data_IF_062569728676
#
_entry.id   IF_062569728676
#
_cell.length_a   1.000
_cell.length_b   1.000
_cell.length_c   1.000
_cell.angle_alpha   90.00
_cell.angle_beta   90.00
_cell.angle_gamma   90.00
#
_symmetry.space_group_name_H-M   'P 1'
#
loop_
_entity.id
_entity.type
_entity.pdbx_description
1 polymer ?
#
# COMPACT_ATOMS: atom_id res chain seq x y z
N UNK A 1 -22.56 -17.91 25.86
CA UNK A 1 -21.16 -17.93 25.78
C UNK A 1 -20.82 -18.26 25.01
N UNK A 2 -20.18 -17.08 23.79
CA UNK A 2 -19.05 -17.51 22.67
C UNK A 2 -18.20 -18.54 22.73
N UNK A 3 -18.17 -19.87 21.39
CA UNK A 3 -17.33 -20.53 21.30
C UNK A 3 -16.03 -20.28 21.75
N UNK A 4 -16.03 -18.96 21.47
CA UNK A 4 -14.44 -18.02 21.38
C UNK A 4 -13.71 -18.00 22.78
N UNK A 5 -14.58 -18.38 23.77
CA UNK A 5 -13.65 -17.68 25.37
C UNK A 5 -13.10 -18.70 26.06
N UNK A 6 -13.02 -19.81 24.97
CA UNK A 6 -12.58 -21.66 25.79
C UNK A 6 -11.02 -21.39 25.02
N UNK A 7 -10.36 -20.80 24.53
CA UNK A 7 -9.07 -20.58 23.74
C UNK A 7 -8.69 -19.86 24.66
N UNK A 8 -8.37 -18.88 25.47
CA UNK A 8 -7.74 -17.90 25.71
C UNK A 8 -7.06 -18.06 27.71
N UNK A 9 -7.08 -18.86 28.10
CA UNK A 9 -7.28 -19.42 29.49
C UNK A 9 -6.18 -20.17 30.24
N UNK A 10 -5.48 -21.13 28.92
CA UNK A 10 -4.29 -21.91 29.60
C UNK A 10 -3.12 -21.70 29.12
N UNK A 11 -1.60 -21.26 29.81
CA UNK A 11 -0.83 -20.93 29.34
C UNK A 11 0.06 -22.07 28.94
N UNK A 12 -0.06 -23.33 29.06
CA UNK A 12 0.91 -24.26 29.01
C UNK A 12 0.65 -25.70 27.64
N UNK A 13 -0.05 -25.19 26.87
CA UNK A 13 -0.31 -26.20 25.31
C UNK A 13 -0.01 -25.51 24.27
N UNK A 14 1.22 -25.61 23.59
CA UNK A 14 1.03 -25.12 22.36
C UNK A 14 0.43 -26.16 21.39
N UNK A 15 -0.79 -26.28 21.78
CA UNK A 15 -1.86 -27.09 20.71
C UNK A 15 -0.85 -27.09 19.46
N UNK A 16 -0.52 -28.18 18.77
CA UNK A 16 -0.41 -28.37 17.18
C UNK A 16 -1.73 -28.49 16.46
N UNK A 17 -1.77 -27.39 15.51
CA UNK A 17 -3.08 -27.09 15.32
C UNK A 17 -2.45 -27.95 14.29
N UNK A 18 -3.29 -29.01 14.23
CA UNK A 18 -3.36 -30.17 12.57
C UNK A 18 -3.84 -29.32 11.46
N UNK A 19 -3.12 -29.34 10.59
CA UNK A 19 -3.57 -28.21 9.36
C UNK A 19 -4.42 -29.53 8.10
N UNK A 20 -5.47 -28.63 7.93
CA UNK A 20 -6.50 -29.07 7.75
C UNK A 20 -7.57 -28.46 6.65
N UNK A 21 -7.37 -28.44 5.45
CA UNK A 21 -7.38 -27.86 3.86
C UNK A 21 -9.77 -27.37 4.30
N UNK A 22 -9.92 -28.65 4.60
CA UNK A 22 -11.70 -28.42 4.58
C UNK A 22 -11.93 -27.78 5.97
N UNK A 23 -10.94 -27.65 6.87
CA UNK A 23 -11.52 -27.04 8.09
C UNK A 23 -10.99 -25.36 7.82
N UNK A 24 -10.11 -25.01 7.27
CA UNK A 24 -9.51 -23.61 6.96
C UNK A 24 -10.48 -23.76 5.88
N UNK A 25 -11.18 -23.85 4.92
CA UNK A 25 -12.11 -23.61 3.85
C UNK A 25 -13.17 -23.17 4.35
N UNK A 26 -13.86 -24.00 5.56
CA UNK A 26 -14.99 -24.28 6.14
C UNK A 26 -15.26 -22.58 7.14
N UNK A 27 -13.72 -22.44 7.73
CA UNK A 27 -13.77 -20.73 8.94
C UNK A 27 -13.46 -19.58 7.46
N UNK A 28 -12.73 -19.78 6.39
CA UNK A 28 -13.06 -18.85 5.39
C UNK A 28 -14.81 -18.43 5.27
N UNK A 29 -15.27 -19.45 4.80
CA UNK A 29 -16.19 -19.34 4.57
C UNK A 29 -17.54 -18.59 5.53
N UNK A 30 -17.29 -18.77 7.17
CA UNK A 30 -17.81 -18.28 8.24
C UNK A 30 -16.97 -16.93 7.99
N UNK A 31 -15.91 -16.50 7.94
CA UNK A 31 -15.67 -15.11 8.00
C UNK A 31 -16.26 -14.34 6.77
N UNK A 32 -16.05 -14.59 5.35
CA UNK A 32 -17.24 -14.24 4.23
C UNK A 32 -18.60 -13.93 5.20
N UNK A 33 -19.16 -14.38 6.05
CA UNK A 33 -20.59 -14.22 5.98
C UNK A 33 -20.61 -13.30 7.34
N UNK A 34 -19.74 -12.98 7.87
CA UNK A 34 -19.59 -11.71 8.85
C UNK A 34 -19.08 -10.63 8.40
N UNK A 35 -17.64 -10.79 7.45
CA UNK A 35 -17.67 -9.70 5.89
C UNK A 35 -18.92 -9.14 5.42
N UNK A 36 -19.56 -9.90 5.06
CA UNK A 36 -21.12 -9.53 4.27
C UNK A 36 -21.99 -8.64 5.59
N UNK A 37 -22.09 -8.74 6.70
CA UNK A 37 -22.96 -8.14 7.70
C UNK A 37 -21.78 -7.27 8.39
N UNK A 38 -20.73 -6.80 7.40
CA UNK A 38 -20.42 -5.62 8.43
C UNK A 38 -19.63 -5.65 9.92
N UNK A 39 -19.71 -7.02 10.20
CA UNK A 39 -18.62 -7.64 11.60
C UNK A 39 -17.33 -7.88 10.84
N UNK A 40 -16.38 -6.90 11.25
CA UNK A 40 -15.38 -7.23 10.35
C UNK A 40 -13.82 -7.72 11.29
N UNK A 41 -14.28 -7.15 12.80
CA UNK A 41 -13.76 -8.11 13.74
C UNK A 41 -13.48 -9.50 13.99
N UNK A 42 -14.87 -9.92 13.37
CA UNK A 42 -14.96 -11.36 14.17
C UNK A 42 -14.77 -11.91 12.75
N UNK A 43 -15.02 -11.54 11.18
CA UNK A 43 -14.46 -12.06 10.16
C UNK A 43 -12.97 -12.28 9.68
N UNK A 44 -11.74 -10.77 10.88
CA UNK A 44 -10.82 -10.91 11.08
C UNK A 44 -10.36 -12.19 12.03
N UNK A 45 -11.10 -12.64 12.76
CA UNK A 45 -11.20 -13.92 13.78
C UNK A 45 -11.18 -15.09 13.27
N UNK A 46 -11.95 -14.96 12.12
CA UNK A 46 -12.52 -16.58 11.26
C UNK A 46 -11.40 -16.71 10.49
N UNK A 47 -10.74 -15.76 9.48
CA UNK A 47 -9.60 -15.89 8.63
C UNK A 47 -8.38 -15.98 9.37
N UNK A 48 -8.03 -15.28 10.41
CA UNK A 48 -6.79 -15.99 11.32
C UNK A 48 -6.60 -17.21 11.54
N UNK A 49 -7.96 -17.91 11.93
CA UNK A 49 -8.37 -19.27 12.21
C UNK A 49 -8.08 -20.22 11.07
N UNK A 50 -8.24 -19.75 10.11
CA UNK A 50 -8.36 -19.95 8.57
C UNK A 50 -6.91 -20.33 7.86
N UNK A 51 -6.29 -19.17 8.20
CA UNK A 51 -4.52 -18.95 7.68
C UNK A 51 -3.83 -20.21 8.51
N UNK A 52 -4.29 -20.24 10.00
CA UNK A 52 -3.94 -21.22 11.31
C UNK A 52 -3.74 -22.65 10.63
N UNK A 53 -5.19 -23.26 10.06
CA UNK A 53 -5.57 -24.41 9.74
C UNK A 53 -5.35 -24.78 7.93
N UNK A 54 -4.61 -23.84 7.45
CA UNK A 54 -4.07 -23.95 6.28
C UNK A 54 -2.78 -24.84 6.34
N UNK A 55 -2.80 -25.95 5.29
CA UNK A 55 -1.71 -26.47 5.08
C UNK A 55 -0.30 -25.65 4.35
N UNK A 56 0.38 -25.91 4.86
CA UNK A 56 2.25 -24.52 4.45
C UNK A 56 2.78 -25.69 3.32
N UNK A 57 1.69 -26.30 2.43
CA UNK A 57 2.26 -26.94 1.38
C UNK A 57 2.50 -25.91 0.30
N UNK A 58 2.83 -26.10 -1.06
CA UNK A 58 2.91 -25.41 -1.90
C UNK A 58 1.41 -25.42 -2.74
N UNK A 59 0.86 -26.78 -2.69
CA UNK A 59 -0.56 -26.93 -3.25
C UNK A 59 -1.54 -26.14 -2.87
N UNK A 60 -1.11 -25.41 -1.46
CA UNK A 60 -2.45 -25.04 -0.44
C UNK A 60 -1.92 -23.09 -1.10
N UNK A 61 -1.00 -22.88 -1.92
CA UNK A 61 -0.45 -21.54 -1.90
C UNK A 61 -1.43 -20.40 -2.45
N UNK A 62 -2.33 -20.83 -3.26
CA UNK A 62 -3.38 -19.87 -4.00
C UNK A 62 -4.26 -19.78 -2.79
N UNK A 63 -5.00 -20.67 -1.70
CA UNK A 63 -5.82 -21.08 -0.86
C UNK A 63 -5.82 -19.92 0.28
N UNK A 64 -4.04 -20.06 1.27
CA UNK A 64 -3.45 -18.86 1.86
C UNK A 64 -3.37 -17.55 1.26
N UNK A 65 -3.04 -17.19 -0.03
CA UNK A 65 -3.28 -16.11 -0.25
C UNK A 65 -4.53 -15.39 -0.56
N UNK A 66 -5.62 -16.13 -0.61
CA UNK A 66 -7.16 -16.41 -0.69
C UNK A 66 -7.71 -15.56 0.86
N UNK A 67 -6.87 -16.39 2.01
CA UNK A 67 -7.22 -16.26 3.35
C UNK A 67 -6.42 -14.74 3.96
N UNK A 68 -5.70 -14.70 3.65
CA UNK A 68 -4.67 -13.27 3.72
C UNK A 68 -5.50 -11.60 3.30
N UNK A 69 -5.81 -12.39 1.49
CA UNK A 69 -6.58 -11.30 0.66
C UNK A 69 -7.77 -11.11 1.29
N UNK A 70 -8.42 -11.93 2.24
CA UNK A 70 -10.14 -11.56 2.64
C UNK A 70 -9.35 -10.60 4.15
N UNK A 71 -8.99 -11.17 4.86
CA UNK A 71 -8.00 -10.41 5.98
C UNK A 71 -8.13 -9.32 5.98
N UNK A 72 -7.17 -8.91 4.79
CA UNK A 72 -6.98 -7.52 4.09
C UNK A 72 -7.85 -6.97 3.87
N UNK A 73 -9.09 -7.46 3.16
CA UNK A 73 -10.24 -6.72 2.86
C UNK A 73 -11.15 -6.25 4.29
N UNK A 74 -11.12 -7.02 5.60
CA UNK A 74 -11.69 -6.06 6.49
C UNK A 74 -10.65 -4.94 7.11
N UNK A 75 -9.59 -5.14 6.78
CA UNK A 75 -8.28 -4.14 7.41
C UNK A 75 -9.04 -2.73 6.57
N UNK A 76 -8.76 -3.02 5.19
CA UNK A 76 -9.59 -1.60 4.24
C UNK A 76 -10.59 -1.07 4.67
N UNK A 77 -11.74 -2.08 5.02
CA UNK A 77 -13.41 -1.38 5.26
C UNK A 77 -12.50 -0.77 6.78
N UNK A 78 -11.73 -1.16 7.58
CA UNK A 78 -11.91 -0.55 8.78
C UNK A 78 -10.87 0.57 9.15
N UNK A 79 -10.28 1.01 7.79
CA UNK A 79 -9.45 2.16 7.63
C UNK A 79 -7.98 1.78 8.18
N UNK A 80 -7.23 0.66 8.54
CA UNK A 80 -6.21 0.17 9.21
C UNK A 80 -5.19 -0.33 7.95
N UNK A 81 -5.22 0.80 6.84
CA UNK A 81 -4.25 0.28 5.47
C UNK A 81 -2.88 -0.20 5.71
N UNK A 82 -2.12 0.14 6.62
CA UNK A 82 -1.45 -0.82 7.05
C UNK A 82 -0.79 -2.12 7.11
N UNK A 83 -1.89 -2.46 7.98
CA UNK A 83 -1.99 -4.17 8.62
C UNK A 83 -2.59 -4.80 6.60
N UNK A 84 -3.89 -3.74 6.07
CA UNK A 84 -4.12 -4.75 4.80
C UNK A 84 -2.86 -4.42 3.64
N UNK A 85 -2.18 -3.44 4.15
CA UNK A 85 -0.82 -3.72 2.89
C UNK A 85 -0.04 -4.84 3.12
N UNK A 86 -0.02 -4.93 4.87
CA UNK A 86 0.75 -6.10 4.98
C UNK A 86 0.48 -7.46 4.39
N UNK A 87 -0.59 -7.48 4.95
CA UNK A 87 -1.50 -8.80 4.38
C UNK A 87 -1.76 -9.62 2.83
N UNK A 88 -1.73 -8.17 2.39
CA UNK A 88 -1.58 -8.13 0.70
C UNK A 88 -0.54 -8.70 -0.10
N UNK A 89 0.59 -8.20 1.06
CA UNK A 89 2.18 -8.37 0.35
C UNK A 89 2.48 -9.70 0.77
N UNK A 90 1.42 -10.28 2.22
CA UNK A 90 1.94 -11.91 2.45
C UNK A 90 0.83 -12.87 1.45
N UNK A 91 0.08 -12.49 1.01
CA UNK A 91 -0.57 -13.13 -0.03
C UNK A 91 0.01 -13.15 -1.36
N UNK A 92 0.54 -11.63 -1.79
CA UNK A 92 1.19 -11.98 -3.05
C UNK A 92 2.61 -12.40 -2.91
N UNK A 93 2.72 -12.83 -2.01
CA UNK A 93 4.02 -13.79 -2.02
C UNK A 93 3.72 -15.19 -2.28
N UNK A 94 2.70 -15.72 -1.61
CA UNK A 94 1.90 -17.00 -2.27
C UNK A 94 1.74 -17.16 -3.98
N UNK A 95 0.81 -16.24 -4.04
CA UNK A 95 0.39 -16.36 -5.70
C UNK A 95 0.51 -14.87 -6.07
N UNK A 96 1.85 -14.96 -6.91
CA UNK A 96 1.72 -12.98 -7.46
C UNK A 96 1.15 -12.45 -8.21
N UNK A 97 0.31 -13.01 -8.67
CA UNK A 97 -0.69 -12.59 -10.03
C UNK A 97 -1.73 -12.28 -9.59
N UNK A 98 -2.29 -12.57 -8.27
CA UNK A 98 -3.67 -12.24 -7.54
C UNK A 98 -3.59 -10.61 -7.60
N UNK A 99 -3.99 -10.19 -8.98
CA UNK A 99 -4.77 -9.16 -9.50
C UNK A 99 -5.74 -8.07 -8.78
N UNK A 100 -6.85 -9.40 -7.71
CA UNK A 100 -7.65 -8.70 -6.57
C UNK A 100 -7.08 -8.27 -5.63
N UNK A 101 -5.95 -9.07 -5.10
CA UNK A 101 -4.84 -8.24 -4.37
C UNK A 101 -3.89 -7.66 -4.44
N UNK A 102 -3.64 -7.34 -5.74
CA UNK A 102 -2.57 -6.24 -5.87
C UNK A 102 -3.69 -5.04 -6.16
N UNK A 103 -4.80 -5.33 -7.02
CA UNK A 103 -5.41 -3.95 -6.68
C UNK A 103 -5.56 -3.40 -5.16
N UNK A 104 -6.09 -3.98 -4.21
CA UNK A 104 -6.01 -4.13 -2.90
C UNK A 104 -4.92 -3.42 -2.20
N UNK A 105 -4.21 -3.99 -2.64
CA UNK A 105 -3.04 -3.08 -1.95
C UNK A 105 -2.34 -1.78 -2.50
N UNK A 106 -2.58 -1.75 -3.88
CA UNK A 106 -2.47 -0.66 -4.24
C UNK A 106 -3.46 0.96 -4.06
N UNK A 107 -5.17 0.50 -3.67
CA UNK A 107 -5.48 1.67 -3.13
C UNK A 107 -5.49 1.45 -1.43
N UNK A 108 -4.58 0.46 -0.75
CA UNK A 108 -4.11 0.78 0.69
C UNK A 108 -3.39 1.76 0.55
N UNK A 109 -2.24 1.41 -0.28
CA UNK A 109 -1.07 2.85 -1.00
C UNK A 109 -1.50 3.85 -1.07
N UNK A 110 -2.45 4.27 -1.67
CA UNK A 110 -3.37 5.51 -2.21
C UNK A 110 -4.13 6.14 -1.16
N UNK A 111 -4.75 5.52 -0.27
CA UNK A 111 -5.25 5.80 1.18
C UNK A 111 -3.88 6.23 1.86
N UNK A 112 -2.95 5.96 2.33
CA UNK A 112 -1.70 6.73 3.03
C UNK A 112 -0.75 7.49 2.57
N UNK A 113 -1.65 7.69 1.08
CA UNK A 113 -0.52 8.76 0.43
C UNK A 113 1.02 8.16 -0.36
N UNK A 114 1.38 6.67 -0.14
CA UNK A 114 2.64 6.29 -0.96
C UNK A 114 2.46 5.68 -2.14
N UNK A 115 2.34 7.26 -3.25
CA UNK A 115 2.03 6.84 -4.27
C UNK A 115 2.86 6.16 -5.36
N UNK A 116 4.26 6.39 -5.06
CA UNK A 116 4.88 5.50 -5.91
C UNK A 116 4.47 4.02 -5.57
N UNK A 117 4.05 3.51 -4.61
CA UNK A 117 3.98 1.82 -4.18
C UNK A 117 2.66 1.78 -5.40
N UNK A 118 1.22 3.02 -5.19
CA UNK A 118 0.40 2.73 -5.55
C UNK A 118 0.60 2.57 -7.33
N UNK A 119 1.57 3.28 -7.74
CA UNK A 119 1.81 3.08 -9.12
C UNK A 119 2.23 2.37 -9.55
N UNK A 120 3.37 1.19 -8.84
CA UNK A 120 4.48 0.36 -9.01
C UNK A 120 2.91 -0.84 -9.04
N UNK A 121 2.01 -1.15 -7.78
CA UNK A 121 0.71 -1.97 -7.88
C UNK A 121 0.18 -1.84 -9.29
N UNK A 122 -0.11 -0.32 -9.91
CA UNK A 122 -1.16 -0.41 -11.16
C UNK A 122 -0.38 -1.10 -12.09
N UNK A 123 1.26 -0.59 -12.27
CA UNK A 123 1.66 -0.39 -13.35
C UNK A 123 1.75 -2.69 -13.45
N UNK A 124 1.89 -3.06 -12.62
CA UNK A 124 1.51 -4.39 -12.59
C UNK A 124 0.32 -4.98 -12.60
N UNK A 125 -0.35 -4.56 -12.31
CA UNK A 125 -1.98 -5.00 -12.93
C UNK A 125 -1.84 -4.52 -14.28
N UNK A 126 -1.64 -3.87 -15.38
CA UNK A 126 -2.06 -3.15 -16.64
C UNK A 126 -0.58 -4.51 -16.87
N UNK A 127 0.57 -5.18 -16.23
CA UNK A 127 1.16 -5.86 -17.43
C UNK A 127 0.55 -7.24 -17.21
N UNK A 128 -0.72 -7.23 -16.14
CA UNK A 128 -0.83 -8.81 -16.10
C UNK A 128 -2.03 -8.85 -17.23
N UNK A 129 -2.95 -7.47 -16.92
CA UNK A 129 -4.03 -7.38 -18.27
C UNK A 129 -3.74 -6.49 -18.84
N UNK A 130 -3.07 -6.31 -20.29
CA UNK A 130 -2.92 -5.13 -20.78
C UNK A 130 -4.10 -4.61 -21.55
N UNK A 131 -4.76 -5.50 -21.85
CA UNK A 131 -6.38 -5.31 -22.34
C UNK A 131 -7.34 -3.59 -21.75
N UNK A 132 -7.37 -4.24 -20.33
CA UNK A 132 -8.53 -3.80 -19.49
C UNK A 132 -8.21 -2.25 -19.46
N UNK A 133 -9.11 -1.70 -20.20
CA UNK A 133 -9.62 -0.11 -20.27
C UNK A 133 -9.40 0.39 -19.09
N UNK A 134 -10.19 0.33 -18.20
CA UNK A 134 -10.24 0.43 -16.65
C UNK A 134 -9.10 0.43 -15.53
N UNK A 135 -8.24 -0.37 -15.97
CA UNK A 135 -6.50 -0.59 -15.53
C UNK A 135 -6.18 0.50 -15.79
N UNK A 136 -5.98 0.48 -17.16
CA UNK A 136 -5.14 1.77 -18.10
C UNK A 136 -5.67 2.97 -17.81
N UNK A 137 -6.97 3.35 -17.13
CA UNK A 137 -7.21 4.70 -16.58
C UNK A 137 -7.25 4.98 -15.19
N UNK A 138 -7.22 3.90 -14.52
CA UNK A 138 -6.56 4.15 -13.41
C UNK A 138 -4.91 4.36 -12.61
N UNK A 139 -3.94 3.85 -13.84
CA UNK A 139 -2.53 3.79 -14.37
C UNK A 139 -2.65 5.41 -14.31
N UNK A 140 -3.45 6.12 -15.58
CA UNK A 140 -2.76 7.14 -15.60
C UNK A 140 -3.59 8.31 -14.91
N UNK A 141 -4.15 7.84 -13.98
CA UNK A 141 -5.06 8.65 -12.94
C UNK A 141 -3.80 8.68 -11.60
N UNK A 142 -3.46 7.89 -11.23
CA UNK A 142 -2.48 7.66 -9.82
C UNK A 142 -1.08 8.07 -10.48
N UNK A 143 -0.62 8.14 -11.69
CA UNK A 143 0.72 8.78 -12.49
C UNK A 143 0.74 10.34 -12.53
N UNK A 144 -0.33 10.79 -12.75
CA UNK A 144 -0.94 11.99 -12.67
C UNK A 144 -0.78 12.86 -11.51
N UNK A 145 -1.43 11.85 -10.55
CA UNK A 145 -1.55 12.29 -9.24
C UNK A 145 -0.08 12.64 -8.37
N UNK A 146 0.39 11.44 -8.71
CA UNK A 146 2.21 11.24 -8.46
C UNK A 146 3.13 12.58 -8.96
N UNK A 147 3.20 12.64 -10.38
CA UNK A 147 3.20 13.63 -10.73
C UNK A 147 3.18 14.79 -9.96
N UNK A 148 1.49 15.58 -9.96
CA UNK A 148 1.43 16.59 -9.38
C UNK A 148 1.91 17.30 -7.90
N UNK A 149 2.31 15.86 -6.85
CA UNK A 149 2.55 15.76 -5.73
C UNK A 149 3.97 15.85 -5.86
N UNK A 150 4.48 15.10 -6.59
CA UNK A 150 6.32 15.44 -7.44
C UNK A 150 6.64 16.52 -7.54
N UNK A 151 5.37 17.97 -8.35
CA UNK A 151 5.93 19.50 -8.80
C UNK A 151 5.53 19.83 -7.75
N UNK A 152 4.94 19.64 -6.98
CA UNK A 152 4.48 20.21 -5.54
C UNK A 152 5.22 20.75 -4.45
N UNK A 153 6.01 19.02 -4.28
CA UNK A 153 7.00 19.11 -3.63
C UNK A 153 8.41 19.52 -4.01
N UNK A 154 9.17 19.73 -4.93
CA UNK A 154 9.61 20.42 -6.05
C UNK A 154 9.51 22.31 -5.70
N UNK A 155 8.83 22.44 -5.72
CA UNK A 155 8.23 23.83 -5.72
C UNK A 155 8.48 24.48 -4.18
N UNK A 156 7.67 23.76 -3.29
CA UNK A 156 7.86 23.81 -2.16
C UNK A 156 9.63 23.69 -1.64
N UNK A 157 10.39 22.76 -1.83
CA UNK A 157 11.94 22.75 -1.72
C UNK A 157 12.44 23.89 -2.07
N UNK A 158 12.09 24.67 -3.34
CA UNK A 158 12.74 25.73 -3.85
C UNK A 158 12.57 26.77 -3.40
N UNK A 159 11.08 27.09 -3.11
CA UNK A 159 10.60 28.15 -1.59
C UNK A 159 11.53 28.13 -0.81
N UNK A 160 11.42 27.04 -0.16
CA UNK A 160 12.76 26.88 1.15
C UNK A 160 13.81 27.43 1.03
N UNK A 161 14.91 27.00 0.11
CA UNK A 161 15.78 27.12 -0.82
C UNK A 161 16.36 28.72 -1.08
N UNK A 162 15.28 29.39 -1.84
CA UNK A 162 15.34 30.80 -1.83
C UNK A 162 15.14 31.30 -0.50
N UNK A 163 14.51 31.20 0.27
CA UNK A 163 14.05 31.67 1.63
C UNK A 163 15.28 31.72 2.48
N UNK A 164 16.22 30.46 2.66
CA UNK A 164 17.36 30.69 3.06
C UNK A 164 18.37 31.13 2.80
N UNK A 165 18.66 31.27 0.94
CA UNK A 165 18.99 32.37 0.67
C UNK A 165 19.39 33.28 0.96
N UNK A 166 17.97 34.10 0.42
CA UNK A 166 17.87 35.43 1.10
C UNK A 166 18.28 35.62 2.72
N UNK A 167 17.51 34.62 3.63
CA UNK A 167 17.95 34.91 4.88
C UNK A 167 19.82 35.05 4.98
N UNK A 168 20.60 34.44 4.17
CA UNK A 168 22.02 34.25 3.99
C UNK A 168 22.30 36.25 3.45
N UNK A 169 21.85 36.35 2.18
CA UNK A 169 22.50 37.40 1.45
C UNK A 169 22.17 38.80 2.36
N UNK A 170 20.86 38.65 2.44
CA UNK A 170 20.13 39.86 3.52
C UNK A 170 20.89 40.43 4.50
N UNK A 171 21.74 39.83 5.30
CA UNK A 171 22.98 40.44 6.04
C UNK A 171 23.95 41.15 5.37
N UNK A 172 24.15 40.76 3.91
CA UNK A 172 24.81 41.42 3.29
C UNK A 172 24.28 42.48 2.24
N UNK A 173 22.70 42.85 3.07
CA UNK A 173 22.17 44.05 1.73
C UNK A 173 21.55 43.10 -0.09
N UNK A 174 21.94 42.05 0.27
CA UNK A 174 21.48 41.41 -1.03
C UNK A 174 20.59 40.17 -0.65
N UNK A 175 19.76 39.97 -2.05
CA UNK A 175 18.49 38.87 -1.97
C UNK A 175 18.95 38.20 -3.62
N UNK A 176 19.03 36.89 -3.36
CA UNK A 176 18.35 36.10 -4.49
C UNK A 176 18.15 36.41 -5.87
N UNK A 177 17.15 36.85 -5.70
CA UNK A 177 16.73 37.99 -6.95
C UNK A 177 17.77 38.77 -7.59
N UNK A 178 19.12 39.41 -6.77
CA UNK A 178 19.84 40.48 -7.68
C UNK A 178 20.94 39.28 -8.48
N UNK A 179 20.54 38.18 -8.45
CA UNK A 179 21.24 36.76 -9.39
C UNK A 179 20.44 36.35 -10.48
N UNK A 180 21.09 36.88 -11.46
CA UNK A 180 20.03 36.27 -13.29
C UNK A 180 21.09 35.14 -13.65
N UNK A 181 20.40 34.15 -13.37
CA UNK A 181 21.16 32.58 -13.92
C UNK A 181 20.53 32.62 -15.52
N UNK A 182 21.32 32.86 -16.35
CA UNK A 182 21.39 32.26 -17.95
C UNK A 182 22.14 30.88 -18.07
N UNK A 183 21.22 30.37 -18.74
CA UNK A 183 21.65 29.17 -19.19
C UNK A 183 22.36 29.80 -20.34
N UNK A 184 24.18 29.14 -20.71
CA UNK A 184 24.04 29.18 -22.42
C UNK A 184 23.86 27.89 -23.01
N UNK A 185 23.72 28.06 -24.08
CA UNK A 185 23.63 26.69 -25.79
C UNK A 185 24.44 25.46 -25.49
N UNK A 186 25.53 25.91 -24.43
CA UNK A 186 26.52 24.34 -23.55
C UNK A 186 26.41 23.79 -22.81
N UNK A 187 24.99 24.19 -22.48
CA UNK A 187 24.42 23.38 -20.94
C UNK A 187 25.29 24.78 -19.91
N UNK A 188 25.96 25.35 -19.89
CA UNK A 188 26.68 26.08 -18.69
C UNK A 188 25.63 27.25 -18.24
N UNK A 189 26.15 27.62 -17.12
CA UNK A 189 25.38 28.53 -16.35
C UNK A 189 26.26 29.75 -16.16
N UNK A 190 25.86 31.17 -16.92
CA UNK A 190 26.10 32.42 -16.76
C UNK A 190 25.47 33.10 -15.11
N UNK A 191 26.08 34.06 -14.34
CA UNK A 191 25.68 34.29 -13.42
C UNK A 191 25.71 36.13 -13.72
N UNK A 192 24.69 36.80 -13.62
CA UNK A 192 24.60 37.99 -13.84
C UNK A 192 24.01 39.13 -12.25
N UNK A 193 24.80 39.61 -11.65
CA UNK A 193 24.44 40.45 -10.90
C UNK A 193 23.51 41.78 -10.73
N UNK A 194 22.67 42.04 -10.64
CA UNK A 194 21.49 43.23 -10.75
C UNK A 194 21.75 43.67 -9.30
N UNK A 195 22.23 44.80 -9.27
CA UNK A 195 21.89 46.05 -8.13
C UNK A 195 20.59 46.54 -8.25
#
# INVERSE_FOLDING_TARGET
MDEFDLFTSHPACIRVVEKDIKQASALKAKGNEYYKQKFFDTAIKYYTRAISYCPLTKEHSYSRAVFYSNRAACYMSMTEYDRAIEDCSTALSFEPTYVKTILRRCKAYEAIDQLEDAVADIDRIVDIDKGNRTFLMEQHRLQTKLKEKQEAMKKEMMDKLKGLGNTILGKFGMSLDNFKFNQKDDGTYSVNFQQ
#
